data_IF_213742035675
#
_entry.id   IF_213742035675
#
_cell.length_a   1.000
_cell.length_b   1.000
_cell.length_c   1.000
_cell.angle_alpha   90.00
_cell.angle_beta   90.00
_cell.angle_gamma   90.00
#
_symmetry.space_group_name_H-M   'P 1'
#
loop_
_entity.id
_entity.type
_entity.pdbx_description
1 polymer ?
#
# COMPACT_ATOMS: atom_id res chain seq x y z
N UNK A 1 -28.30 -2.48 -31.06
CA UNK A 1 -27.76 -2.67 -29.45
C UNK A 1 -26.63 -3.68 -29.17
N UNK A 2 -25.57 -3.02 -29.13
CA UNK A 2 -24.49 -3.85 -28.88
C UNK A 2 -24.57 -4.60 -27.29
N UNK A 3 -24.68 -5.95 -27.02
CA UNK A 3 -24.75 -6.38 -25.68
C UNK A 3 -23.88 -5.79 -24.73
N UNK A 4 -23.80 -5.15 -23.85
CA UNK A 4 -22.80 -4.57 -22.91
C UNK A 4 -22.60 -5.54 -21.67
N UNK A 5 -22.73 -6.83 -22.16
CA UNK A 5 -21.83 -7.89 -21.19
C UNK A 5 -20.91 -8.16 -21.35
N UNK A 6 -19.55 -7.27 -21.49
CA UNK A 6 -18.33 -7.73 -21.46
C UNK A 6 -17.84 -8.09 -19.78
N UNK A 7 -17.92 -9.41 -19.73
CA UNK A 7 -17.64 -9.95 -18.72
C UNK A 7 -15.90 -9.07 -18.36
N UNK A 8 -15.87 -8.73 -17.11
CA UNK A 8 -14.91 -7.80 -17.04
C UNK A 8 -13.66 -8.81 -16.37
N UNK A 9 -12.98 -9.26 -17.80
CA UNK A 9 -11.65 -9.79 -17.68
C UNK A 9 -10.67 -9.59 -16.40
N UNK A 10 -10.64 -10.70 -15.32
CA UNK A 10 -9.76 -10.49 -14.75
C UNK A 10 -8.05 -9.98 -14.77
N UNK A 11 -7.78 -8.88 -13.95
CA UNK A 11 -6.39 -8.63 -14.22
C UNK A 11 -5.52 -7.95 -13.13
N UNK A 12 -4.81 -8.14 -13.45
CA UNK A 12 -3.27 -7.69 -12.52
C UNK A 12 -3.36 -6.53 -12.41
N UNK A 13 -3.70 -5.19 -11.59
CA UNK A 13 -3.74 -3.66 -11.18
C UNK A 13 -2.48 -2.95 -10.16
N UNK A 14 -1.81 -2.59 -10.44
CA UNK A 14 -0.89 -1.85 -9.88
C UNK A 14 -1.46 -0.27 -9.41
N UNK A 15 -1.52 -0.20 -8.52
CA UNK A 15 -1.91 1.27 -7.58
C UNK A 15 -0.94 2.16 -6.92
N UNK A 16 -0.97 2.86 -7.54
CA UNK A 16 0.46 4.16 -6.95
C UNK A 16 -0.42 5.16 -6.30
N UNK A 17 0.17 5.52 -4.85
CA UNK A 17 -0.98 6.31 -3.63
C UNK A 17 0.53 6.74 -3.25
N UNK A 18 0.06 8.35 -3.72
CA UNK A 18 1.16 9.17 -3.05
C UNK A 18 0.40 10.09 -1.74
N UNK A 19 2.05 10.44 -1.22
CA UNK A 19 1.55 11.18 0.36
C UNK A 19 0.25 12.20 0.16
N UNK A 20 0.20 12.85 -0.77
CA UNK A 20 -0.74 13.75 -0.48
C UNK A 20 -2.51 13.46 -0.52
N UNK A 21 -2.25 11.89 -1.21
CA UNK A 21 -3.94 10.98 -1.12
C UNK A 21 -3.90 10.78 -0.21
N UNK A 22 -3.39 10.79 0.48
CA UNK A 22 -3.30 9.85 2.31
C UNK A 22 -3.55 11.03 3.16
N UNK A 23 -2.68 12.42 3.29
CA UNK A 23 -2.60 13.08 4.58
C UNK A 23 -3.73 14.30 4.84
N UNK A 24 -3.67 14.48 5.91
CA UNK A 24 -4.66 15.83 6.36
C UNK A 24 -3.75 17.00 6.00
N UNK A 25 -4.11 18.53 6.18
CA UNK A 25 -3.97 19.77 6.12
C UNK A 25 -2.40 19.83 6.64
N UNK A 26 -2.76 19.16 7.50
CA UNK A 26 -1.23 19.06 8.96
C UNK A 26 -0.06 18.60 8.65
N UNK A 27 -0.11 17.78 7.26
CA UNK A 27 0.84 16.53 6.91
C UNK A 27 0.63 14.96 7.63
N UNK A 28 -0.22 14.94 8.64
CA UNK A 28 -0.19 13.60 9.32
C UNK A 28 -1.46 12.77 8.27
N UNK A 29 -0.91 11.74 9.06
CA UNK A 29 -1.69 10.54 8.02
C UNK A 29 -3.76 10.34 8.32
N UNK A 30 -4.39 10.47 7.22
CA UNK A 30 -5.60 10.25 7.23
C UNK A 30 -6.27 9.37 7.09
N UNK A 31 -6.67 8.76 8.56
CA UNK A 31 -7.13 7.26 8.73
C UNK A 31 -8.28 7.20 7.91
N UNK A 32 -9.02 8.18 7.51
CA UNK A 32 -10.45 8.23 6.73
C UNK A 32 -10.33 8.15 5.08
N UNK A 33 -9.12 8.77 4.76
CA UNK A 33 -8.15 8.45 3.10
C UNK A 33 -8.05 6.81 2.84
N UNK A 34 -7.47 6.32 4.21
CA UNK A 34 -6.58 5.12 3.82
C UNK A 34 -7.99 3.94 4.17
N UNK A 35 -8.76 4.27 4.83
CA UNK A 35 -10.04 3.73 4.53
C UNK A 35 -10.75 3.54 2.94
N UNK A 36 -10.84 4.61 2.59
CA UNK A 36 -11.63 5.31 1.59
C UNK A 36 -10.49 4.20 0.50
N UNK A 37 -9.65 4.78 0.15
CA UNK A 37 -8.80 3.97 -0.54
C UNK A 37 -9.34 2.30 -0.72
N UNK A 38 -8.72 1.98 0.74
CA UNK A 38 -8.65 0.10 1.11
C UNK A 38 -9.98 -0.25 0.77
N UNK A 39 -10.92 0.51 0.75
CA UNK A 39 -12.43 -0.17 0.86
C UNK A 39 -12.69 0.13 -1.33
N UNK A 40 -12.11 0.82 -2.19
CA UNK A 40 -11.80 0.68 -3.50
C UNK A 40 -10.74 -0.88 -3.98
N UNK A 41 -10.19 -0.97 -3.09
CA UNK A 41 -8.97 -1.87 -3.12
C UNK A 41 -10.03 -3.21 -3.18
N UNK A 42 -10.62 -3.37 -2.25
CA UNK A 42 -11.43 -4.59 -1.67
C UNK A 42 -12.65 -4.97 -2.33
N UNK A 43 -13.30 -3.90 -3.01
CA UNK A 43 -14.16 -4.05 -4.83
C UNK A 43 -13.72 -4.32 -5.20
N UNK A 44 -12.19 -4.20 -6.00
CA UNK A 44 -11.64 -4.77 -7.12
C UNK A 44 -10.69 -6.18 -7.09
N UNK A 45 -10.81 -6.42 -5.63
CA UNK A 45 -10.11 -7.70 -5.14
C UNK A 45 -11.20 -8.61 -5.70
N UNK A 46 -12.31 -7.87 -4.16
CA UNK A 46 -13.55 -9.17 -4.64
C UNK A 46 -14.54 -9.39 -5.89
N UNK A 47 -14.29 -8.34 -6.85
CA UNK A 47 -14.37 -8.93 -8.33
C UNK A 47 -13.93 -9.58 -8.82
N UNK A 48 -12.51 -10.28 -8.54
CA UNK A 48 -11.46 -11.08 -9.01
C UNK A 48 -10.26 -10.55 -9.63
N UNK A 49 -9.98 -9.33 -9.26
CA UNK A 49 -8.77 -8.63 -9.84
C UNK A 49 -7.48 -9.35 -8.74
N UNK A 50 -6.58 -9.44 -9.47
CA UNK A 50 -4.93 -9.19 -8.81
C UNK A 50 -4.76 -8.05 -7.95
N UNK A 51 -4.62 -7.53 -6.94
CA UNK A 51 -4.00 -5.77 -6.68
C UNK A 51 -2.77 -6.11 -5.92
N UNK A 52 -1.92 -5.20 -5.99
CA UNK A 52 -0.74 -4.84 -5.99
C UNK A 52 -0.38 -3.00 -5.68
N UNK A 53 -0.13 -2.95 -4.30
CA UNK A 53 -1.07 -1.47 -3.61
C UNK A 53 1.00 -0.93 -3.77
N UNK A 54 1.44 0.11 -4.51
CA UNK A 54 2.15 1.03 -3.76
C UNK A 54 2.17 2.07 -3.42
N UNK A 55 2.39 2.05 -1.88
CA UNK A 55 1.82 2.89 -0.98
C UNK A 55 3.08 4.18 -0.93
N UNK A 56 2.71 5.72 -0.55
CA UNK A 56 3.30 6.37 -0.06
C UNK A 56 3.23 6.62 1.39
N UNK A 57 3.52 7.50 2.35
CA UNK A 57 2.96 7.76 3.80
C UNK A 57 3.44 7.64 5.28
N UNK A 58 4.44 6.76 4.56
CA UNK A 58 5.67 6.23 5.86
C UNK A 58 5.87 7.64 7.46
N UNK A 59 6.71 8.14 6.74
CA UNK A 59 6.44 9.59 7.63
C UNK A 59 5.40 10.10 7.79
N UNK A 60 4.61 10.80 7.15
CA UNK A 60 3.32 10.81 7.41
C UNK A 60 2.44 10.22 8.81
N UNK A 61 2.60 9.30 8.52
CA UNK A 61 2.13 8.26 9.93
C UNK A 61 2.81 8.22 11.18
N UNK A 62 4.27 8.19 11.55
CA UNK A 62 5.07 8.24 12.10
C UNK A 62 5.44 9.52 12.80
N UNK A 63 5.55 10.53 12.37
CA UNK A 63 5.90 11.77 13.18
C UNK A 63 5.47 12.33 13.63
N UNK A 64 4.35 12.29 14.21
CA UNK A 64 3.37 12.46 15.52
C UNK A 64 3.84 11.54 16.59
N UNK A 65 3.65 10.28 16.15
CA UNK A 65 3.74 9.35 17.14
C UNK A 65 5.90 9.71 17.95
N UNK A 66 6.70 9.77 17.53
CA UNK A 66 7.88 10.77 18.10
C UNK A 66 7.87 12.36 18.51
N UNK A 67 6.11 12.54 18.44
CA UNK A 67 6.79 14.01 19.01
C UNK A 67 6.40 14.81 18.12
N UNK A 68 7.26 15.04 16.95
CA UNK A 68 7.04 15.91 16.12
C UNK A 68 5.38 16.80 15.70
N UNK A 69 5.67 18.13 15.95
CA UNK A 69 4.14 19.05 15.58
C UNK A 69 4.16 19.11 14.52
N UNK A 70 5.19 19.24 13.44
CA UNK A 70 5.07 19.20 12.52
C UNK A 70 5.96 18.26 11.49
N UNK A 71 5.66 17.83 10.04
CA UNK A 71 5.99 16.99 9.02
C UNK A 71 7.76 17.39 9.34
N UNK A 72 8.71 16.66 9.50
CA UNK A 72 10.15 17.11 9.38
C UNK A 72 11.39 17.03 8.31
N UNK A 73 11.65 18.19 8.40
CA UNK A 73 12.43 18.13 7.05
C UNK A 73 14.51 17.97 7.03
N UNK A 74 15.03 17.05 7.94
CA UNK A 74 16.32 16.69 8.60
C UNK A 74 16.01 15.51 8.20
N UNK A 75 17.15 14.97 7.17
CA UNK A 75 16.83 13.66 6.73
C UNK A 75 16.70 12.78 8.08
N UNK A 76 17.73 12.60 9.22
CA UNK A 76 17.64 11.63 10.13
C UNK A 76 15.92 11.43 10.63
N UNK A 77 15.47 12.73 11.19
CA UNK A 77 13.81 12.60 11.56
C UNK A 77 13.40 12.29 10.54
N UNK A 78 13.39 12.84 9.40
CA UNK A 78 12.15 11.70 7.94
C UNK A 78 12.00 10.14 8.14
N UNK A 79 13.74 9.54 8.46
CA UNK A 79 14.10 8.46 8.39
C UNK A 79 13.44 7.66 9.79
N UNK A 80 14.16 8.53 10.85
CA UNK A 80 13.40 7.61 12.29
C UNK A 80 11.52 7.90 12.21
N UNK A 81 10.86 8.83 11.47
CA UNK A 81 9.92 8.92 10.84
C UNK A 81 9.08 7.74 10.03
N UNK A 82 9.72 7.36 8.87
CA UNK A 82 9.45 6.67 8.59
C UNK A 82 9.33 5.32 8.86
N UNK A 83 10.42 5.18 9.85
CA UNK A 83 10.47 4.03 10.54
C UNK A 83 9.73 3.33 11.24
N UNK A 84 8.87 4.43 12.29
CA UNK A 84 7.88 4.13 13.09
C UNK A 84 6.31 4.05 12.16
N UNK A 85 6.43 5.12 11.39
CA UNK A 85 5.40 5.49 10.11
C UNK A 85 4.86 3.97 9.56
N UNK A 86 6.01 3.18 8.79
CA UNK A 86 5.72 1.98 8.42
C UNK A 86 5.09 1.13 8.71
N UNK A 87 5.32 0.65 10.29
CA UNK A 87 4.66 0.02 11.01
C UNK A 87 3.13 0.02 10.67
N UNK A 88 2.60 1.63 11.43
CA UNK A 88 1.40 2.04 11.50
C UNK A 88 1.00 2.20 9.91
N UNK A 89 1.63 2.71 8.95
CA UNK A 89 0.96 2.42 7.98
C UNK A 89 0.04 1.15 7.13
N UNK A 90 1.28 0.24 7.90
CA UNK A 90 0.98 -1.21 7.50
C UNK A 90 -0.64 -1.95 7.63
N UNK A 91 -0.56 -1.54 9.08
CA UNK A 91 -1.32 -1.89 10.36
C UNK A 91 -2.65 -1.40 9.61
N UNK A 92 -2.86 -0.15 9.17
CA UNK A 92 -4.42 0.76 8.64
C UNK A 92 -4.37 0.13 7.40
N UNK A 93 -3.78 -0.28 6.56
CA UNK A 93 -3.76 -1.05 5.55
C UNK A 93 -4.83 -2.79 5.74
N UNK A 94 -4.12 -3.25 6.42
CA UNK A 94 -3.81 -4.96 6.86
C UNK A 94 -5.29 -4.84 7.73
N UNK A 95 -5.61 -3.97 8.64
CA UNK A 95 -6.79 -4.12 9.39
C UNK A 95 -7.98 -3.84 8.55
N UNK A 96 -8.08 -2.96 8.03
CA UNK A 96 -9.05 -2.26 6.91
C UNK A 96 -9.35 -3.99 6.20
N UNK A 97 -8.45 -4.17 5.84
CA UNK A 97 -8.62 -5.17 4.74
C UNK A 97 -9.21 -6.93 4.97
N UNK A 98 -9.13 -6.98 6.36
CA UNK A 98 -9.16 -7.83 7.19
C UNK A 98 -10.19 -8.05 7.76
N UNK A 99 -11.29 -6.81 7.94
CA UNK A 99 -12.77 -6.76 7.97
C UNK A 99 -13.25 -6.94 7.00
N UNK A 100 -12.64 -7.45 6.00
CA UNK A 100 -13.40 -7.90 4.41
C UNK A 100 -12.93 -9.50 4.29
N UNK A 101 -12.03 -9.81 5.17
CA UNK A 101 -11.76 -10.87 4.91
C UNK A 101 -10.42 -11.21 3.67
N UNK A 102 -9.92 -10.04 3.36
CA UNK A 102 -8.80 -10.05 2.55
C UNK A 102 -7.39 -10.10 3.26
N UNK A 103 -6.41 -11.40 2.92
CA UNK A 103 -5.39 -11.54 3.08
C UNK A 103 -4.13 -10.34 2.84
N UNK A 104 -3.77 -9.41 3.21
CA UNK A 104 -2.49 -8.41 2.80
C UNK A 104 -0.94 -8.90 2.86
N UNK A 105 -0.04 -8.51 2.25
CA UNK A 105 1.08 -8.51 2.59
C UNK A 105 1.74 -7.89 2.15
N UNK A 106 3.14 -7.48 2.85
CA UNK A 106 4.32 -6.53 2.89
C UNK A 106 5.36 -6.68 2.44
N UNK A 107 5.97 -6.60 0.84
CA UNK A 107 7.43 -6.41 0.68
C UNK A 107 7.85 -5.89 0.32
N UNK A 108 9.22 -5.11 0.74
CA UNK A 108 10.29 -4.22 0.64
C UNK A 108 10.79 -4.40 0.06
N UNK A 109 10.92 -3.74 -1.21
CA UNK A 109 11.59 -3.50 -2.29
C UNK A 109 12.81 -2.44 -2.29
N UNK A 110 14.10 -2.70 -2.64
CA UNK A 110 15.55 -1.79 -3.16
C UNK A 110 16.02 -2.01 -4.39
N UNK A 111 16.43 -1.01 -4.51
CA UNK A 111 16.74 -0.70 -6.01
C UNK A 111 17.75 -1.61 -6.50
N UNK A 112 18.34 -2.47 -5.94
CA UNK A 112 19.03 -3.52 -5.79
C UNK A 112 18.05 -4.62 -6.21
N UNK A 113 17.30 -4.81 -6.06
CA UNK A 113 16.12 -5.61 -6.48
C UNK A 113 15.63 -5.99 -7.64
N UNK A 114 15.74 -4.70 -8.33
CA UNK A 114 15.57 -4.84 -9.62
C UNK A 114 16.74 -4.83 -10.21
N UNK A 115 18.18 -4.72 -9.94
CA UNK A 115 18.93 -4.52 -10.70
C UNK A 115 19.61 -6.58 -10.79
N UNK A 116 19.80 -6.86 -9.41
CA UNK A 116 20.19 -8.23 -9.29
C UNK A 116 19.14 -9.40 -9.96
N UNK A 117 19.54 -10.01 -10.71
CA UNK A 117 18.55 -11.10 -11.93
C UNK A 117 18.42 -12.09 -10.42
N UNK A 118 19.04 -12.40 -9.76
CA UNK A 118 18.30 -13.40 -8.45
C UNK A 118 17.36 -12.85 -7.66
N UNK A 119 17.98 -11.68 -7.23
CA UNK A 119 17.42 -10.63 -6.18
C UNK A 119 15.43 -10.83 -7.13
N UNK A 120 15.75 -10.02 -7.78
CA UNK A 120 14.56 -9.96 -8.76
C UNK A 120 13.47 -10.92 -8.89
N UNK A 121 14.18 -12.03 -9.25
CA UNK A 121 13.54 -13.32 -9.49
C UNK A 121 13.22 -13.72 -8.32
N UNK A 122 13.53 -13.99 -7.18
CA UNK A 122 13.33 -14.14 -5.83
C UNK A 122 11.93 -13.33 -5.35
N UNK A 123 12.17 -12.09 -5.56
CA UNK A 123 11.00 -11.39 -5.41
C UNK A 123 9.90 -11.13 -6.40
N UNK A 124 9.58 -11.39 -7.55
CA UNK A 124 8.65 -12.09 -8.35
C UNK A 124 8.01 -13.30 -8.03
N UNK A 125 8.87 -14.20 -7.63
CA UNK A 125 8.02 -15.51 -7.78
C UNK A 125 7.41 -15.20 -5.65
N UNK A 126 8.03 -14.78 -5.40
CA UNK A 126 7.15 -14.31 -3.79
C UNK A 126 5.59 -13.47 -4.20
N UNK A 127 5.82 -12.22 -5.26
CA UNK A 127 4.73 -11.92 -5.32
C UNK A 127 3.33 -12.49 -6.20
N UNK A 128 4.18 -13.35 -7.20
CA UNK A 128 3.36 -14.60 -8.10
C UNK A 128 2.56 -15.44 -6.44
N UNK A 129 3.03 -16.14 -5.90
CA UNK A 129 2.90 -16.75 -4.96
C UNK A 129 1.36 -15.93 -4.17
N UNK A 130 2.25 -15.17 -3.60
CA UNK A 130 0.45 -14.05 -2.62
C UNK A 130 -0.21 -13.87 -3.76
N UNK A 131 -0.28 -13.57 -5.52
CA UNK A 131 -1.11 -12.87 -5.37
C UNK A 131 -2.00 -14.65 -5.99
N UNK A 132 -1.71 -15.35 -6.73
CA UNK A 132 -2.38 -16.50 -6.70
C UNK A 132 -2.65 -17.66 -5.36
N UNK A 133 -2.82 -16.44 -4.19
CA UNK A 133 -3.36 -17.04 -3.10
C UNK A 133 -4.69 -16.15 -2.38
N UNK A 134 -4.76 -15.53 -3.48
CA UNK A 134 -5.91 -14.08 -2.91
C UNK A 134 -5.23 -13.07 -1.96
N UNK A 135 -3.75 -12.86 -2.02
CA UNK A 135 -3.65 -11.77 -1.12
C UNK A 135 -2.90 -10.20 -1.98
#
# INVERSE_FOLDING_TARGET
>A
MKNRSETMKYKRIVFKVGTSSLTNEDGSLSRSKVKAITQQLAMLHEAGHELILVSSGAIAAGFGALGFKKRPTKIADKQASAAVGQGLLLEEYTTNLLLRQIVSAQILLTQDDFVDKRRYKNAHQALSVLLSRGA
#
